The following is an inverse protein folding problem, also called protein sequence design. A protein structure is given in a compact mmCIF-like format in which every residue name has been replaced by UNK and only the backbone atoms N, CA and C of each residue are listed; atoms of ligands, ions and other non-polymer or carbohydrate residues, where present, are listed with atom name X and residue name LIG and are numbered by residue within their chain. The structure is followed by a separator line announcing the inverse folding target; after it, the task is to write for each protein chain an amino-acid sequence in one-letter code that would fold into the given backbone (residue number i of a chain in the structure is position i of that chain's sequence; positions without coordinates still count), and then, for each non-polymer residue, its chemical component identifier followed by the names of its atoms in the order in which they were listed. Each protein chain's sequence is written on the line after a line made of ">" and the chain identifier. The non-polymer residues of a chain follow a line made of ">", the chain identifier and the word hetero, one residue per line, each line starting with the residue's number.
data_IF_777099783778
#
_entry.id   IF_777099783778
#
_cell.length_a   1.000
_cell.length_b   1.000
_cell.length_c   1.000
_cell.angle_alpha   90.00
_cell.angle_beta   90.00
_cell.angle_gamma   90.00
#
_symmetry.space_group_name_H-M   'P 1'
#
loop_
_entity.id
_entity.type
_entity.pdbx_description
1 polymer ?
#
# COMPACT_ATOMS: atom_id res chain seq x y z
N UNK A 1 -30.24 -20.32 2.85
CA UNK A 1 -28.90 -20.72 2.59
C UNK A 1 -28.03 -19.99 1.48
N UNK A 2 -27.36 -19.08 1.90
CA UNK A 2 -27.55 -18.07 0.90
C UNK A 2 -26.35 -17.78 0.41
N UNK A 3 -26.56 -17.31 -0.88
CA UNK A 3 -25.48 -17.68 -2.01
C UNK A 3 -24.05 -16.68 -1.74
N UNK A 4 -24.64 -15.58 -0.54
CA UNK A 4 -23.51 -14.52 -0.37
C UNK A 4 -22.34 -15.55 0.67
N UNK A 5 -23.02 -16.61 1.56
CA UNK A 5 -22.12 -17.52 2.19
C UNK A 5 -21.29 -18.66 1.76
N UNK A 6 -22.01 -18.88 0.08
CA UNK A 6 -20.79 -19.75 -0.40
C UNK A 6 -20.21 -19.15 -1.62
N UNK A 7 -20.07 -18.03 -1.11
CA UNK A 7 -19.06 -16.72 -2.22
C UNK A 7 -17.56 -16.19 -0.90
N UNK A 8 -18.33 -16.80 0.05
CA UNK A 8 -17.44 -16.10 0.88
C UNK A 8 -16.32 -17.69 1.21
N UNK A 9 -17.22 -18.88 1.04
CA UNK A 9 -16.30 -19.75 1.54
C UNK A 9 -15.99 -20.11 0.25
N UNK A 10 -15.87 -19.99 -0.94
CA UNK A 10 -15.05 -19.95 -2.10
C UNK A 10 -13.29 -18.92 -1.68
N UNK A 11 -14.04 -17.80 -1.26
CA UNK A 11 -12.97 -16.81 -0.95
C UNK A 11 -11.65 -17.11 0.09
N UNK A 12 -13.03 -17.92 1.16
CA UNK A 12 -11.47 -18.52 2.21
C UNK A 12 -11.03 -19.69 1.88
N UNK A 13 -11.92 -20.81 0.78
CA UNK A 13 -11.29 -21.88 0.42
C UNK A 13 -9.67 -21.51 -0.95
N UNK A 14 -9.86 -20.18 -1.62
CA UNK A 14 -8.91 -19.75 -2.49
C UNK A 14 -7.75 -19.16 -1.42
N UNK A 15 -8.14 -18.68 0.07
CA UNK A 15 -7.03 -18.41 1.07
C UNK A 15 -6.56 -19.38 1.52
N UNK A 16 -7.33 -20.79 1.24
CA UNK A 16 -6.66 -21.77 2.01
C UNK A 16 -6.17 -23.33 0.79
N UNK A 17 -6.23 -23.04 -0.12
CA UNK A 17 -5.71 -23.32 -1.33
C UNK A 17 -4.50 -22.91 -2.10
N UNK A 18 -4.14 -21.62 -1.58
CA UNK A 18 -2.53 -20.89 -1.64
C UNK A 18 -1.52 -21.76 -0.54
N UNK A 19 -1.62 -23.24 -0.45
CA UNK A 19 -0.33 -23.87 0.00
C UNK A 19 0.63 -23.14 -0.56
N UNK A 20 2.09 -22.08 0.17
CA UNK A 20 2.58 -21.34 -0.59
C UNK A 20 3.85 -22.89 -0.19
N UNK A 21 4.18 -24.08 -1.57
CA UNK A 21 5.10 -24.41 -1.32
C UNK A 21 6.10 -23.39 -2.17
N UNK A 22 6.76 -22.74 -1.87
CA UNK A 22 7.18 -21.35 -2.33
C UNK A 22 7.73 -21.19 -3.96
N UNK A 23 6.29 -19.81 -4.18
CA UNK A 23 6.34 -19.76 -6.15
C UNK A 23 6.75 -18.48 -5.87
N UNK A 24 8.09 -17.82 -5.89
CA UNK A 24 8.32 -16.79 -6.40
C UNK A 24 8.27 -15.91 -7.77
N UNK A 25 7.34 -17.25 -8.64
CA UNK A 25 7.47 -17.08 -10.33
C UNK A 25 6.40 -17.53 -10.48
N UNK A 26 5.10 -16.60 -10.87
CA UNK A 26 4.82 -16.43 -12.08
C UNK A 26 4.09 -15.14 -12.03
N UNK A 27 4.70 -14.30 -13.20
CA UNK A 27 4.34 -13.01 -13.30
C UNK A 27 5.53 -12.38 -13.80
N UNK A 28 6.58 -12.04 -14.00
CA UNK A 28 7.30 -10.86 -14.69
C UNK A 28 7.53 -11.26 -16.26
N UNK A 29 7.25 -10.25 -16.63
CA UNK A 29 7.79 -9.31 -17.62
C UNK A 29 6.58 -8.60 -18.49
N UNK A 30 6.92 -7.12 -18.15
CA UNK A 30 6.63 -6.25 -19.10
C UNK A 30 7.64 -5.25 -18.96
N UNK A 31 8.81 -4.73 -20.10
CA UNK A 31 9.38 -3.51 -19.79
C UNK A 31 8.52 -1.90 -20.00
N UNK A 32 8.45 -1.27 -19.30
CA UNK A 32 7.74 0.17 -19.23
C UNK A 32 8.65 0.97 -20.09
N UNK A 33 7.79 1.39 -21.28
CA UNK A 33 8.16 2.07 -21.74
C UNK A 33 7.59 3.79 -21.29
N UNK A 34 8.86 4.16 -20.97
CA UNK A 34 8.59 5.77 -20.68
C UNK A 34 8.19 6.37 -21.81
N UNK A 35 6.68 7.12 -21.66
CA UNK A 35 6.29 8.04 -22.41
C UNK A 35 5.66 9.27 -21.29
N UNK A 36 6.16 10.70 -22.08
CA UNK A 36 5.90 11.83 -21.11
C UNK A 36 4.81 12.23 -20.81
N UNK A 37 4.12 12.55 -19.88
CA UNK A 37 2.87 13.43 -20.05
C UNK A 37 3.43 14.57 -19.98
N UNK A 38 2.24 15.73 -20.69
CA UNK A 38 2.30 16.67 -20.98
C UNK A 38 2.43 17.80 -19.65
N UNK A 39 3.35 18.92 -19.56
CA UNK A 39 3.38 19.63 -18.53
C UNK A 39 1.80 20.78 -18.55
N UNK A 40 0.93 20.68 -17.52
CA UNK A 40 -0.23 21.82 -17.32
C UNK A 40 0.60 22.68 -16.67
N UNK A 41 0.60 24.20 -16.59
CA UNK A 41 0.88 25.31 -16.28
C UNK A 41 0.69 25.41 -14.78
N UNK A 42 1.18 25.92 -14.37
CA UNK A 42 1.21 26.43 -12.23
C UNK A 42 -0.13 27.68 -12.31
N UNK A 43 -1.17 27.79 -12.05
CA UNK A 43 -1.78 29.12 -11.02
C UNK A 43 -1.10 28.43 -9.61
N UNK A 44 -0.55 29.60 -8.86
CA UNK A 44 -0.06 29.55 -8.05
C UNK A 44 -0.88 29.94 -6.89
N UNK A 45 -0.97 28.67 -6.17
CA UNK A 45 -1.52 28.53 -5.00
C UNK A 45 -0.27 28.24 -3.79
N UNK A 46 -0.31 29.38 -2.75
CA UNK A 46 0.46 29.65 -1.45
C UNK A 46 0.22 28.28 -0.56
N UNK A 47 1.15 27.08 -1.18
CA UNK A 47 0.86 26.14 0.05
C UNK A 47 1.86 26.82 1.11
N UNK A 48 0.84 27.04 2.33
CA UNK A 48 1.64 26.88 3.55
C UNK A 48 2.90 26.17 4.09
N UNK A 49 4.14 26.38 3.86
CA UNK A 49 4.85 25.39 3.87
C UNK A 49 4.92 25.00 5.55
N UNK A 50 4.15 23.62 5.87
CA UNK A 50 4.15 23.19 6.87
C UNK A 50 5.75 22.65 7.11
N UNK A 51 5.89 23.61 8.41
CA UNK A 51 7.44 23.07 8.74
C UNK A 51 7.61 21.95 9.37
N UNK A 52 8.77 20.72 8.41
CA UNK A 52 9.25 19.81 8.33
C UNK A 52 9.32 19.72 9.69
N UNK A 53 8.38 18.32 10.20
CA UNK A 53 8.45 17.76 11.54
C UNK A 53 10.20 17.60 12.55
N UNK A 54 10.49 17.97 13.52
CA UNK A 54 11.97 18.43 14.24
C UNK A 54 12.92 17.00 14.64
N UNK A 55 11.75 15.66 14.55
CA UNK A 55 12.22 14.56 14.48
C UNK A 55 12.64 14.40 12.99
N UNK A 56 12.88 14.73 11.87
CA UNK A 56 13.15 14.19 10.83
C UNK A 56 14.64 14.61 10.42
N UNK A 57 14.42 15.94 10.44
CA UNK A 57 15.74 16.89 11.03
C UNK A 57 16.98 15.73 11.81
N UNK A 58 16.54 15.69 12.74
CA UNK A 58 17.24 14.67 13.55
C UNK A 58 17.62 13.35 13.33
N UNK A 59 16.76 12.89 12.10
CA UNK A 59 17.22 11.55 11.48
C UNK A 59 17.96 11.46 10.61
N UNK A 60 17.92 12.84 9.67
CA UNK A 60 18.62 12.84 8.98
C UNK A 60 20.33 13.49 9.55
N UNK A 61 20.08 14.35 10.75
CA UNK A 61 21.50 14.37 11.14
C UNK A 61 22.37 13.21 11.63
N UNK A 62 21.49 11.93 12.22
CA UNK A 62 22.14 10.82 12.84
C UNK A 62 22.29 10.25 11.67
N UNK A 63 21.72 10.00 10.62
CA UNK A 63 22.28 9.38 9.26
C UNK A 63 23.59 9.92 8.24
N UNK A 64 23.44 11.21 8.76
CA UNK A 64 24.78 11.60 8.06
C UNK A 64 26.03 11.31 8.97
N UNK A 65 25.75 11.78 10.24
CA UNK A 65 26.94 11.17 10.76
C UNK A 65 27.30 9.33 11.24
N UNK A 66 26.42 8.34 10.40
CA UNK A 66 26.26 7.26 10.54
C UNK A 66 27.22 6.79 9.24
N UNK A 67 27.32 7.50 8.42
CA UNK A 67 27.66 7.18 6.90
C UNK A 67 29.28 7.05 6.90
N UNK A 68 29.19 5.81 5.97
CA UNK A 68 30.71 4.63 6.06
C UNK A 68 31.15 4.38 7.58
N UNK A 69 29.97 4.36 8.13
CA UNK A 69 30.88 3.64 9.39
C UNK A 69 30.52 2.30 9.80
N UNK A 70 30.67 1.07 10.64
CA UNK A 70 30.36 -0.42 10.06
C UNK A 70 28.88 -0.01 11.32
N UNK A 71 27.87 -0.22 10.91
CA UNK A 71 26.75 -0.68 11.27
C UNK A 71 25.93 -1.97 12.65
N UNK A 72 26.72 -2.97 11.91
CA UNK A 72 26.87 -4.21 12.94
C UNK A 72 26.76 -4.18 14.16
N UNK A 73 27.84 -3.78 14.35
CA UNK A 73 27.94 -3.78 15.88
C UNK A 73 27.28 -3.02 16.76
N UNK A 74 26.37 -1.82 16.52
CA UNK A 74 25.24 -0.86 16.97
C UNK A 74 23.98 -2.04 16.45
N UNK A 75 23.91 -2.36 15.81
CA UNK A 75 22.49 -3.20 15.14
C UNK A 75 22.44 -4.38 15.99
N UNK A 76 23.44 -5.29 16.91
CA UNK A 76 23.56 -6.27 17.49
C UNK A 76 23.71 -5.63 18.81
N UNK A 77 23.87 -4.68 19.54
CA UNK A 77 23.93 -3.97 20.76
C UNK A 77 22.53 -3.58 20.81
N UNK A 78 21.94 -2.90 20.36
CA UNK A 78 20.25 -2.74 19.88
C UNK A 78 19.62 -3.86 20.24
N UNK A 79 19.71 -4.96 19.51
CA UNK A 79 18.82 -6.20 19.75
C UNK A 79 19.38 -7.00 20.88
N UNK A 80 20.68 -7.04 21.55
CA UNK A 80 20.68 -7.56 22.47
C UNK A 80 20.64 -6.80 23.81
N UNK A 81 19.73 -5.35 24.05
CA UNK A 81 19.42 -4.35 24.92
C UNK A 81 17.81 -4.75 24.71
N UNK A 82 17.53 -5.19 23.68
CA UNK A 82 15.48 -5.73 23.50
C UNK A 82 15.74 -6.88 24.27
N UNK A 83 16.29 -7.94 23.80
CA UNK A 83 16.37 -8.97 24.56
C UNK A 83 16.68 -9.02 25.87
N UNK A 84 17.83 -8.48 26.42
CA UNK A 84 17.65 -7.84 27.98
C UNK A 84 16.23 -8.01 28.63
N UNK A 85 15.74 -7.17 27.97
CA UNK A 85 14.61 -6.42 28.56
C UNK A 85 13.33 -7.68 28.22
N UNK A 86 13.67 -8.16 27.91
CA UNK A 86 12.66 -10.18 27.69
C UNK A 86 11.32 -9.32 26.39
N UNK A 87 12.20 -8.74 25.46
CA UNK A 87 11.36 -8.33 24.21
C UNK A 87 11.92 -9.28 22.74
N UNK A 88 10.99 -9.53 22.26
CA UNK A 88 11.35 -9.40 20.48
C UNK A 88 11.06 -7.89 19.80
N UNK A 89 12.23 -8.26 18.68
CA UNK A 89 12.11 -7.03 17.62
C UNK A 89 10.78 -6.66 17.12
N UNK A 90 10.16 -7.76 17.37
CA UNK A 90 8.76 -7.76 16.50
C UNK A 90 7.74 -7.17 17.56
N UNK A 91 7.94 -7.23 19.40
CA UNK A 91 7.28 -6.97 20.05
C UNK A 91 7.55 -4.77 20.78
N UNK A 92 8.78 -5.50 20.44
CA UNK A 92 9.34 -4.05 20.65
C UNK A 92 8.56 -3.03 19.29
N UNK A 93 8.51 -3.23 18.09
CA UNK A 93 8.27 -2.59 16.89
C UNK A 93 6.03 -2.15 16.87
N UNK A 94 5.87 -3.30 17.90
CA UNK A 94 4.16 -3.50 18.06
C UNK A 94 4.11 -2.49 19.54
N UNK A 95 4.90 -2.08 20.41
CA UNK A 95 4.56 -1.73 21.41
C UNK A 95 5.25 -0.20 21.39
N UNK A 96 5.87 0.27 20.09
CA UNK A 96 6.34 1.58 19.63
C UNK A 96 5.40 2.28 18.76
N UNK A 97 4.70 1.50 18.04
CA UNK A 97 3.94 1.87 17.37
C UNK A 97 2.41 2.43 17.57
N UNK A 98 1.77 1.30 18.50
CA UNK A 98 0.72 1.82 19.35
C UNK A 98 0.54 0.71 20.02
N UNK A 99 0.87 -0.15 20.84
CA UNK A 99 1.63 -0.61 22.06
C UNK A 99 -0.18 -0.51 22.75
N UNK A 100 0.01 -0.42 24.23
CA UNK A 100 -0.83 -0.09 25.24
C UNK A 100 -0.79 1.48 25.39
N UNK A 101 -1.63 1.69 27.01
CA UNK A 101 -2.12 3.23 27.10
C UNK A 101 -1.09 3.66 27.11
N UNK A 102 0.39 2.72 28.33
CA UNK A 102 1.54 3.89 28.71
C UNK A 102 2.41 4.14 27.10
N UNK A 103 2.42 3.54 26.43
CA UNK A 103 3.12 3.91 25.52
C UNK A 103 2.37 4.76 24.62
N UNK A 104 1.09 4.63 24.41
CA UNK A 104 0.48 6.02 23.47
C UNK A 104 0.88 7.33 24.42
N UNK A 105 0.96 7.22 25.64
CA UNK A 105 0.73 8.22 26.59
C UNK A 105 2.35 9.07 27.17
N UNK A 106 3.14 8.24 26.27
CA UNK A 106 4.64 8.92 26.39
C UNK A 106 4.80 9.58 25.33
N UNK A 107 5.19 10.10 25.69
CA UNK A 107 5.91 11.82 24.74
C UNK A 107 7.62 10.74 24.25
N UNK A 108 8.03 10.14 24.80
CA UNK A 108 9.33 10.21 24.01
C UNK A 108 9.16 8.44 22.91
N UNK A 109 7.99 7.79 23.38
CA UNK A 109 7.54 6.89 22.36
C UNK A 109 6.86 7.40 21.13
N UNK A 110 5.95 8.37 21.45
CA UNK A 110 5.82 9.52 20.50
C UNK A 110 6.69 10.07 19.73
N UNK A 111 7.29 10.35 19.80
CA UNK A 111 8.33 11.21 19.26
C UNK A 111 9.14 10.21 18.52
N UNK A 112 9.56 9.32 19.11
CA UNK A 112 10.13 7.67 18.65
C UNK A 112 9.72 7.43 16.95
N UNK A 113 8.21 7.37 17.62
CA UNK A 113 7.21 6.75 16.31
C UNK A 113 6.81 7.78 15.54
N UNK A 114 6.81 8.88 15.46
CA UNK A 114 6.70 9.96 14.59
C UNK A 114 7.57 10.37 13.73
N UNK A 115 8.88 9.69 14.31
CA UNK A 115 10.40 10.02 13.54
C UNK A 115 10.50 9.06 12.76
N UNK A 116 9.60 7.81 13.09
CA UNK A 116 9.79 6.46 12.06
C UNK A 116 8.88 6.57 11.04
N UNK A 117 7.53 7.15 11.31
CA UNK A 117 6.96 6.93 10.41
C UNK A 117 6.22 7.76 9.22
N UNK A 118 6.91 8.82 9.71
CA UNK A 118 7.41 10.45 8.85
C UNK A 118 8.33 10.02 8.06
N UNK A 119 9.90 9.23 8.49
CA UNK A 119 11.03 9.17 8.25
C UNK A 119 10.36 9.07 6.19
N UNK A 120 11.84 9.29 5.50
CA UNK A 120 11.86 8.97 4.01
C UNK A 120 12.82 7.38 4.49
N UNK A 121 13.24 7.02 5.28
CA UNK A 121 13.50 5.66 5.45
C UNK A 121 12.68 4.10 5.48
N UNK A 122 11.51 4.69 5.71
CA UNK A 122 10.42 4.07 6.05
C UNK A 122 9.82 3.53 4.65
N UNK A 123 9.62 4.09 3.92
CA UNK A 123 8.91 3.83 2.30
C UNK A 123 10.36 2.43 1.37
N UNK A 124 11.47 3.05 2.25
CA UNK A 124 12.92 2.04 1.50
C UNK A 124 13.01 0.97 2.17
N UNK A 125 13.22 0.94 3.83
CA UNK A 125 12.71 -0.51 4.66
C UNK A 125 11.69 -1.45 4.19
N UNK A 126 10.35 -0.81 3.68
CA UNK A 126 9.19 -1.05 3.38
C UNK A 126 9.23 -2.11 1.95
N UNK A 127 9.91 -1.22 1.17
CA UNK A 127 10.20 -1.78 -0.35
C UNK A 127 11.30 -3.09 -0.49
N UNK A 128 12.34 -2.80 0.54
CA UNK A 128 13.44 -4.16 0.88
C UNK A 128 12.95 -5.03 1.47
N UNK A 129 11.57 -4.96 2.31
CA UNK A 129 10.87 -5.96 2.97
C UNK A 129 10.07 -7.31 1.88
N UNK A 130 9.51 -5.87 0.63
CA UNK A 130 9.21 -6.47 -0.30
C UNK A 130 9.93 -6.83 -1.56
N UNK A 131 10.91 -6.61 -1.41
CA UNK A 131 11.83 -7.21 -2.70
C UNK A 131 13.48 -7.21 -2.05
N UNK A 132 13.58 -8.00 -0.98
CA UNK A 132 14.92 -8.05 -0.34
C UNK A 132 16.21 -8.22 -1.30
N UNK A 133 16.99 -7.85 -1.54
CA UNK A 133 18.48 -7.80 -2.26
C UNK A 133 18.79 -9.49 -2.65
N UNK A 134 18.85 -9.42 -3.59
CA UNK A 134 19.77 -10.71 -4.44
C UNK A 134 21.49 -11.13 -4.21
N UNK A 135 21.47 -11.88 -3.22
CA UNK A 135 23.10 -11.87 -3.39
C UNK A 135 23.78 -12.60 -4.53
N UNK A 136 24.65 -12.09 -5.04
CA UNK A 136 24.72 -12.84 -6.59
C UNK A 136 25.51 -13.73 -6.71
N UNK A 137 25.72 -14.45 -5.63
CA UNK A 137 26.41 -16.14 -5.24
C UNK A 137 25.11 -17.16 -4.42
N UNK A 138 24.43 -16.80 -4.05
CA UNK A 138 23.75 -17.98 -3.25
C UNK A 138 22.36 -18.02 -4.05
N UNK A 139 21.99 -18.84 -4.35
CA UNK A 139 20.43 -19.70 -4.81
C UNK A 139 19.20 -18.65 -4.97
N UNK A 140 17.69 -19.33 -4.48
CA UNK A 140 16.58 -18.66 -4.79
C UNK A 140 16.72 -17.15 -3.74
N UNK A 141 15.76 -16.15 -4.26
CA UNK A 141 15.76 -14.73 -3.46
C UNK A 141 15.02 -15.53 -2.16
N UNK A 142 14.77 -14.83 -1.47
CA UNK A 142 14.31 -14.68 0.08
C UNK A 142 12.95 -14.07 -0.09
N UNK A 143 11.95 -14.87 0.53
CA UNK A 143 10.61 -14.60 0.19
C UNK A 143 10.33 -13.11 0.79
N UNK A 144 10.74 -12.62 2.37
CA UNK A 144 10.81 -11.44 2.70
C UNK A 144 9.31 -11.62 3.10
N UNK A 145 8.80 -10.02 3.33
CA UNK A 145 8.08 -10.29 3.62
C UNK A 145 6.76 -9.81 2.75
N UNK A 146 6.96 -10.36 1.60
CA UNK A 146 6.46 -10.06 0.10
C UNK A 146 5.21 -10.57 -0.02
N UNK A 147 4.78 -11.77 0.46
CA UNK A 147 3.24 -12.37 0.58
C UNK A 147 2.44 -11.43 1.58
N UNK A 148 2.84 -11.04 2.72
CA UNK A 148 2.20 -10.29 4.08
C UNK A 148 1.79 -9.06 3.00
N UNK A 149 2.47 -8.07 2.47
CA UNK A 149 2.59 -6.61 2.07
C UNK A 149 1.80 -6.52 0.89
N UNK A 150 1.67 -7.66 0.04
CA UNK A 150 0.72 -8.04 -1.09
C UNK A 150 -0.84 -7.97 -0.62
N UNK A 151 -1.17 -9.20 0.33
CA UNK A 151 -2.01 -9.31 1.07
C UNK A 151 -2.48 -7.72 2.16
N UNK A 152 -1.63 -7.22 3.02
CA UNK A 152 -1.78 -5.81 3.57
C UNK A 152 -2.28 -5.01 2.32
N UNK A 153 -1.99 -4.86 1.30
CA UNK A 153 -2.02 -3.89 0.15
C UNK A 153 -3.41 -4.10 -0.72
N UNK A 154 -3.79 -5.76 -0.81
CA UNK A 154 -5.33 -5.73 -1.29
C UNK A 154 -6.20 -5.22 -0.40
N UNK A 155 -5.97 -5.84 1.03
CA UNK A 155 -6.86 -5.63 2.47
C UNK A 155 -7.22 -4.23 2.10
N UNK A 156 -5.98 -3.20 2.17
CA UNK A 156 -6.46 -1.88 1.90
C UNK A 156 -6.92 -1.10 0.74
N UNK A 157 -6.79 -1.67 -0.32
CA UNK A 157 -7.08 -1.38 -1.45
C UNK A 157 -8.82 -1.75 -1.36
N UNK A 158 -9.80 -2.97 -0.82
CA UNK A 158 -10.62 -3.39 -0.63
C UNK A 158 -11.62 -2.12 -0.67
N UNK A 159 -11.79 -1.68 1.07
CA UNK A 159 -12.43 -0.31 1.27
C UNK A 159 -12.46 0.77 0.56
N UNK A 160 -11.14 1.08 -0.16
CA UNK A 160 -11.16 2.15 -1.10
C UNK A 160 -12.14 1.89 -2.26
N UNK A 161 -11.63 0.70 -2.69
CA UNK A 161 -13.05 0.05 -3.87
C UNK A 161 -14.22 0.08 -3.66
N UNK A 162 -14.47 -0.30 -2.60
CA UNK A 162 -16.13 -0.89 -2.31
C UNK A 162 -16.82 1.08 -2.19
N UNK A 163 -16.40 1.52 -1.50
CA UNK A 163 -16.59 3.10 -1.11
C UNK A 163 -16.39 3.99 -2.60
N UNK A 164 -15.93 3.50 -3.33
CA UNK A 164 -15.85 4.11 -4.85
C UNK A 164 -16.98 3.43 -6.01
N UNK A 165 -17.04 1.53 -5.41
CA UNK A 165 -17.93 1.55 -6.35
C UNK A 165 -19.46 1.40 -5.80
N UNK A 166 -19.88 1.41 -4.37
CA UNK A 166 -20.76 2.27 -3.61
C UNK A 166 -21.22 3.76 -4.25
N UNK A 167 -20.38 4.11 -4.67
CA UNK A 167 -20.58 6.07 -4.59
C UNK A 167 -21.23 5.87 -6.46
N UNK A 168 -20.24 5.17 -7.13
CA UNK A 168 -20.98 4.70 -8.87
C UNK A 168 -22.46 3.83 -8.90
N UNK A 169 -22.82 3.08 -7.59
CA UNK A 169 -23.57 2.87 -8.48
C UNK A 169 -24.77 3.48 -8.48
N UNK A 170 -24.83 4.78 -7.44
CA UNK A 170 -25.82 5.55 -7.75
C UNK A 170 -25.99 6.17 -9.21
N UNK A 171 -24.86 6.14 -10.03
CA UNK A 171 -24.97 6.34 -11.80
C UNK A 171 -25.31 5.51 -12.60
N UNK A 172 -25.46 3.52 -12.04
CA UNK A 172 -25.69 2.73 -12.93
C UNK A 172 -27.19 2.28 -12.41
N UNK A 173 -27.72 2.42 -11.17
CA UNK A 173 -29.25 2.25 -10.04
C UNK A 173 -29.99 3.18 -10.91
N UNK A 174 -30.76 2.84 -12.57
CA UNK A 174 -32.14 3.19 -12.68
C UNK A 174 -33.43 2.90 -11.73
N UNK A 175 -34.12 3.61 -11.19
CA UNK A 175 -35.67 3.58 -10.45
C UNK A 175 -36.18 2.70 -11.98
N UNK A 176 -37.02 1.77 -11.35
CA UNK A 176 -37.65 1.31 -12.67
C UNK A 176 -39.01 1.81 -13.34
N UNK A 177 -38.98 3.19 -13.26
CA UNK A 177 -39.76 4.21 -13.43
C UNK A 177 -39.10 4.70 -14.40
N UNK A 178 -37.93 4.97 -14.29
CA UNK A 178 -37.12 5.85 -15.15
C UNK A 178 -36.63 4.55 -16.51
N UNK A 179 -37.07 3.43 -16.80
CA UNK A 179 -36.45 2.99 -17.61
C UNK A 179 -37.68 2.97 -18.95
N UNK A 180 -37.45 3.95 -19.26
CA UNK A 180 -38.16 4.75 -21.00
C UNK A 180 -37.61 4.12 -21.92
N UNK A 181 -38.01 4.24 -23.00
CA UNK A 181 -37.34 3.52 -24.59
C UNK A 181 -36.45 4.57 -24.77
N UNK A 182 -36.65 5.89 -24.52
CA UNK A 182 -36.09 7.09 -24.76
C UNK A 182 -34.68 6.86 -23.79
N UNK A 183 -34.44 6.86 -22.35
CA UNK A 183 -33.57 6.69 -22.07
C UNK A 183 -32.74 5.26 -22.09
N UNK A 184 -32.83 4.76 -22.82
CA UNK A 184 -31.89 3.19 -23.72
C UNK A 184 -31.55 3.57 -24.63
N UNK A 185 -32.04 4.51 -25.69
CA UNK A 185 -31.44 5.39 -26.81
C UNK A 185 -30.94 6.41 -26.84
N UNK A 186 -30.73 7.19 -25.58
CA UNK A 186 -30.18 8.65 -25.94
C UNK A 186 -28.72 8.21 -24.34
N UNK A 187 -28.79 6.76 -24.03
CA UNK A 187 -27.14 6.90 -22.96
C UNK A 187 -25.94 7.17 -23.57
N UNK A 188 -25.55 8.14 -23.18
CA UNK A 188 -24.20 8.74 -23.21
C UNK A 188 -23.17 8.13 -22.64
N UNK A 189 -22.44 6.78 -23.38
CA UNK A 189 -21.48 6.14 -22.57
C UNK A 189 -20.29 7.12 -22.14
N UNK A 190 -19.84 8.40 -23.23
CA UNK A 190 -18.74 8.95 -23.10
C UNK A 190 -19.48 10.04 -21.78
N UNK A 191 -20.28 10.28 -21.49
CA UNK A 191 -20.50 11.32 -20.44
C UNK A 191 -20.51 10.28 -18.59
N UNK A 192 -20.92 8.98 -18.93
CA UNK A 192 -20.98 8.40 -17.71
C UNK A 192 -19.17 7.92 -18.07
N UNK A 193 -18.15 7.70 -18.88
CA UNK A 193 -17.12 7.45 -18.34
C UNK A 193 -16.01 8.39 -17.73
N UNK A 194 -16.47 9.85 -18.47
CA UNK A 194 -16.00 11.25 -17.78
C UNK A 194 -16.06 11.10 -15.87
N UNK A 195 -17.42 11.01 -15.88
CA UNK A 195 -18.10 10.93 -14.39
C UNK A 195 -16.65 9.18 -13.23
N UNK A 196 -16.93 8.34 -14.05
CA UNK A 196 -16.71 7.49 -13.52
C UNK A 196 -15.10 7.85 -13.63
N UNK A 197 -14.43 8.37 -14.70
CA UNK A 197 -12.93 8.85 -14.07
C UNK A 197 -13.01 10.02 -12.96
N UNK A 198 -13.65 11.21 -13.22
CA UNK A 198 -13.90 12.09 -11.49
C UNK A 198 -14.14 11.12 -10.55
N UNK A 199 -15.00 10.35 -10.41
CA UNK A 199 -15.45 10.19 -9.36
C UNK A 199 -14.77 9.28 -8.49
N UNK A 200 -14.33 7.82 -9.03
CA UNK A 200 -13.78 6.53 -9.49
C UNK A 200 -12.75 6.10 -9.89
N UNK A 201 -11.48 6.71 -9.89
CA UNK A 201 -9.92 6.55 -10.25
C UNK A 201 -9.74 5.28 -10.04
N UNK A 202 -9.50 4.45 -8.67
CA UNK A 202 -9.26 3.40 -8.68
C UNK A 202 -10.02 2.16 -9.40
N UNK A 203 -11.56 2.55 -9.42
CA UNK A 203 -12.15 1.46 -10.13
C UNK A 203 -11.85 1.47 -11.91
N UNK A 204 -11.97 3.12 -12.44
CA UNK A 204 -11.46 3.38 -13.69
C UNK A 204 -9.71 2.78 -13.77
N UNK A 205 -8.66 2.69 -13.27
CA UNK A 205 -8.04 2.32 -13.73
C UNK A 205 -7.49 1.00 -13.84
N UNK A 206 -8.52 0.14 -12.96
CA UNK A 206 -8.69 -1.50 -12.88
C UNK A 206 -9.12 -1.40 -13.87
N UNK A 207 -10.91 -1.52 -14.39
CA UNK A 207 -11.14 -1.84 -15.70
C UNK A 207 -10.34 -1.22 -16.96
N UNK A 208 -9.45 -0.21 -16.79
CA UNK A 208 -8.98 0.17 -18.12
C UNK A 208 -7.86 -0.45 -18.16
N UNK A 209 -7.21 -1.15 -17.05
CA UNK A 209 -6.26 -2.40 -17.51
C UNK A 209 -6.94 -3.58 -17.71
N UNK A 210 -8.08 -4.03 -17.52
CA UNK A 210 -8.85 -5.17 -17.85
C UNK A 210 -9.01 -4.91 -19.51
N UNK A 211 -9.00 -4.10 -19.82
CA UNK A 211 -10.03 -3.47 -20.95
C UNK A 211 -8.46 -3.51 -22.40
N UNK A 212 -7.57 -3.47 -21.23
CA UNK A 212 -6.12 -2.98 -22.57
C UNK A 212 -5.10 -4.68 -22.07
N UNK A 213 -5.56 -5.33 -21.57
CA UNK A 213 -5.40 -6.85 -20.84
C UNK A 213 -4.49 -7.46 -22.41
N UNK A 214 -3.41 -7.31 -23.36
CA UNK A 214 -3.00 -8.31 -24.04
C UNK A 214 -3.20 -9.67 -24.29
N UNK A 215 -4.13 -10.09 -23.65
CA UNK A 215 -4.56 -11.73 -23.98
C UNK A 215 -5.97 -11.95 -24.45
N UNK A 216 -6.12 -11.87 -25.68
CA UNK A 216 -6.90 -12.67 -26.22
C UNK A 216 -6.31 -13.17 -27.59
#
# INVERSE_FOLDING_TARGET
>A
MDEDDALWHQLEALKDKEDCNCAGCLFVNTPDDESPMPKSESDDEQEDKEDEPPQLEHTQRKKAVLEGKELLPKVLKVLDTIHAEGLSLSLFLNALSWGDDQCTASDRVHYARTGLLLSEELPGILLCWYKPACNKNKGRRPAGACCMLKMFAVDCLDGILERQMEHLALHFTLLPSELSEIHLTEFNFKALIETIKGEALLVWSVMARFSHSNKQ
#
